data_IF_587326500160
#
_entry.id   IF_587326500160
#
_cell.length_a   1.000
_cell.length_b   1.000
_cell.length_c   1.000
_cell.angle_alpha   90.00
_cell.angle_beta   90.00
_cell.angle_gamma   90.00
#
_symmetry.space_group_name_H-M   'P 1'
#
loop_
_entity.id
_entity.type
_entity.pdbx_description
1 polymer ?
#
# COMPACT_ATOMS: atom_id res chain seq x y z
N UNK A 1 -22.22 -28.77 46.93
CA UNK A 1 -22.58 -29.02 45.37
C UNK A 1 -23.41 -28.01 45.03
N UNK A 2 -23.51 -28.22 43.68
CA UNK A 2 -23.61 -26.68 42.80
C UNK A 2 -22.64 -26.12 42.72
N UNK A 3 -22.06 -25.86 41.60
CA UNK A 3 -22.46 -25.78 40.58
C UNK A 3 -21.99 -23.82 39.72
N UNK A 4 -21.51 -24.25 38.68
CA UNK A 4 -21.31 -24.34 37.49
C UNK A 4 -20.37 -24.79 36.45
N UNK A 5 -20.39 -25.28 35.86
CA UNK A 5 -19.00 -25.32 34.69
C UNK A 5 -19.85 -24.39 33.98
N UNK A 6 -18.48 -23.44 33.65
CA UNK A 6 -18.75 -22.68 32.52
C UNK A 6 -18.74 -23.00 30.76
N UNK A 7 -19.46 -22.94 29.77
CA UNK A 7 -19.21 -23.40 28.41
C UNK A 7 -18.06 -22.98 28.31
N UNK A 8 -17.32 -24.05 28.28
CA UNK A 8 -15.54 -23.41 26.70
C UNK A 8 -16.74 -23.23 25.14
N UNK A 9 -16.08 -22.04 24.90
CA UNK A 9 -16.31 -21.42 23.90
C UNK A 9 -15.46 -22.60 22.73
N UNK A 10 -16.37 -23.34 21.95
CA UNK A 10 -16.16 -24.14 20.78
C UNK A 10 -16.08 -23.33 19.51
N UNK A 11 -15.11 -22.56 19.38
CA UNK A 11 -14.63 -22.09 18.46
C UNK A 11 -13.47 -20.60 18.32
N UNK A 12 -12.67 -21.46 18.63
CA UNK A 12 -11.03 -21.03 18.13
C UNK A 12 -11.04 -21.42 16.66
N UNK A 13 -12.19 -21.95 16.10
CA UNK A 13 -11.73 -22.18 14.39
C UNK A 13 -11.04 -21.11 14.14
N UNK A 14 -9.70 -21.96 13.62
CA UNK A 14 -8.86 -21.41 12.76
C UNK A 14 -9.41 -20.62 11.33
N UNK A 15 -10.05 -19.56 11.45
CA UNK A 15 -9.81 -18.38 10.77
C UNK A 15 -9.60 -19.30 9.35
N UNK A 16 -9.59 -19.49 8.45
CA UNK A 16 -8.86 -19.30 7.01
C UNK A 16 -8.15 -18.41 7.45
N UNK A 17 -6.68 -18.62 6.95
CA UNK A 17 -6.06 -16.82 6.95
C UNK A 17 -6.71 -16.43 5.21
N UNK A 18 -7.89 -15.23 5.96
CA UNK A 18 -7.70 -14.18 4.64
C UNK A 18 -6.86 -14.43 3.58
N UNK A 19 -6.92 -13.99 2.18
CA UNK A 19 -6.26 -14.30 1.39
C UNK A 19 -5.26 -12.71 2.27
N UNK A 20 -4.17 -13.27 1.43
CA UNK A 20 -3.07 -11.90 2.00
C UNK A 20 -3.29 -10.63 1.05
N UNK A 21 -3.81 -9.37 1.83
CA UNK A 21 -3.86 -8.66 1.23
C UNK A 21 -2.40 -8.29 0.28
N UNK A 22 -2.62 -8.20 -1.16
CA UNK A 22 -0.96 -7.99 -1.76
C UNK A 22 0.04 -6.96 -0.92
N UNK A 23 0.96 -7.39 0.07
CA UNK A 23 1.68 -6.61 0.83
C UNK A 23 2.01 -5.29 0.34
N UNK A 24 1.25 -4.22 0.81
CA UNK A 24 0.86 -2.50 -0.35
C UNK A 24 2.78 -2.10 0.24
N UNK A 25 3.33 -2.48 -1.32
CA UNK A 25 4.45 -2.05 -1.97
C UNK A 25 4.16 -0.53 -2.94
N UNK A 26 4.79 0.54 -2.52
CA UNK A 26 4.74 1.56 -3.30
C UNK A 26 5.18 1.23 -4.75
N UNK A 27 3.94 1.30 -5.80
CA UNK A 27 3.91 1.03 -7.09
C UNK A 27 4.90 1.86 -7.95
N UNK A 28 6.12 1.28 -8.24
CA UNK A 28 7.15 1.87 -8.45
C UNK A 28 7.27 3.03 -10.04
N UNK A 29 5.92 2.98 -10.43
CA UNK A 29 5.00 3.75 -11.29
C UNK A 29 5.25 5.17 -10.25
N UNK A 30 4.81 5.44 -8.86
CA UNK A 30 5.42 6.74 -8.77
C UNK A 30 6.52 7.24 -8.99
N UNK A 31 7.68 6.95 -8.66
CA UNK A 31 8.90 7.45 -8.68
C UNK A 31 9.13 8.10 -10.06
N UNK A 32 8.44 7.65 -11.22
CA UNK A 32 8.85 7.76 -12.73
C UNK A 32 7.95 8.98 -13.12
N UNK A 33 6.68 9.37 -11.78
CA UNK A 33 6.31 10.60 -11.70
C UNK A 33 6.94 11.87 -11.30
N UNK A 34 8.18 11.68 -10.52
CA UNK A 34 8.79 12.43 -9.88
C UNK A 34 10.20 13.13 -10.94
N UNK A 35 10.32 14.45 -10.57
CA UNK A 35 11.33 15.49 -11.61
C UNK A 35 12.43 15.21 -10.68
N UNK A 36 13.89 14.17 -10.79
CA UNK A 36 14.75 14.01 -10.10
C UNK A 36 15.93 15.40 -10.09
N UNK A 37 15.74 16.44 -10.47
CA UNK A 37 16.22 18.02 -10.54
C UNK A 37 15.17 18.97 -9.72
N UNK A 38 13.80 18.71 -9.19
CA UNK A 38 13.70 19.37 -8.60
C UNK A 38 12.64 18.64 -7.15
N UNK A 39 12.04 17.32 -7.31
CA UNK A 39 11.64 16.53 -6.65
C UNK A 39 9.70 16.52 -7.01
N UNK A 40 9.57 17.42 -7.93
CA UNK A 40 8.19 17.82 -7.94
C UNK A 40 7.24 16.30 -8.63
N UNK A 41 6.66 16.14 -8.75
CA UNK A 41 5.27 14.83 -8.91
C UNK A 41 4.32 15.78 -9.65
N UNK A 42 4.95 15.04 -11.16
CA UNK A 42 3.89 15.19 -12.46
C UNK A 42 2.49 14.60 -12.90
N UNK A 43 1.64 15.46 -13.54
CA UNK A 43 0.18 14.68 -13.74
C UNK A 43 0.40 13.29 -14.62
N UNK A 44 1.48 13.03 -15.46
CA UNK A 44 1.38 11.78 -16.07
C UNK A 44 3.33 11.36 -15.88
N UNK A 45 3.24 10.24 -15.67
CA UNK A 45 4.84 9.34 -16.02
C UNK A 45 5.59 9.64 -17.01
N UNK A 46 4.83 10.42 -18.05
CA UNK A 46 5.50 10.56 -19.94
C UNK A 46 5.81 12.27 -20.08
N UNK A 47 5.98 12.32 -18.82
CA UNK A 47 6.77 14.10 -19.17
C UNK A 47 7.62 14.21 -19.95
N UNK A 48 7.89 15.15 -21.03
CA UNK A 48 8.93 15.32 -21.18
C UNK A 48 9.86 16.66 -20.85
N UNK A 49 9.21 18.03 -20.16
CA UNK A 49 9.59 18.75 -19.31
C UNK A 49 9.23 18.92 -18.00
N UNK A 50 9.57 19.07 -17.03
CA UNK A 50 8.94 19.58 -15.30
C UNK A 50 7.73 20.85 -15.42
N UNK A 51 7.14 20.48 -15.04
CA UNK A 51 5.93 21.76 -15.38
C UNK A 51 6.20 22.80 -14.56
N UNK A 52 6.97 22.40 -12.98
CA UNK A 52 7.72 23.12 -12.25
C UNK A 52 8.99 24.44 -12.29
N UNK A 53 9.92 23.69 -13.23
CA UNK A 53 11.28 23.88 -12.74
C UNK A 53 11.81 24.22 -14.55
N UNK A 54 10.62 23.44 -15.56
CA UNK A 54 11.17 23.53 -17.15
C UNK A 54 12.57 22.69 -17.26
N UNK A 55 12.84 21.70 -16.45
CA UNK A 55 14.28 20.59 -16.43
C UNK A 55 13.07 19.56 -17.74
N UNK A 56 14.42 19.21 -18.81
CA UNK A 56 13.81 17.87 -19.37
C UNK A 56 13.64 16.61 -18.03
N UNK A 57 12.80 15.51 -18.61
CA UNK A 57 12.90 14.72 -18.19
C UNK A 57 14.28 13.93 -18.44
N UNK A 58 14.76 13.40 -17.36
CA UNK A 58 16.72 12.37 -17.35
C UNK A 58 16.26 11.04 -17.99
#
# INVERSE_FOLDING_TARGET
MSGTARPGDPDRETADPAPAEPEGGDPACWLEMVCADCGAIQDTAEFTRCARCGAPRE
#
